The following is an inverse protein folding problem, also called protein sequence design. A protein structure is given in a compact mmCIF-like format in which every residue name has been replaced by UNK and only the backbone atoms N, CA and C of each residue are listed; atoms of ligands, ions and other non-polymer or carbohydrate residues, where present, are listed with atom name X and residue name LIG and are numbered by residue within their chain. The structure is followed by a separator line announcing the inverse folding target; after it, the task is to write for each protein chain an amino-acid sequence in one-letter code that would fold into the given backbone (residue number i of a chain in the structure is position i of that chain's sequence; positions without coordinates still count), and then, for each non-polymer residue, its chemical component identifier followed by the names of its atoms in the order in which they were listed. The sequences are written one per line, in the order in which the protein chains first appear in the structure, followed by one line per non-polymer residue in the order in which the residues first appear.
data_IF_983796422091
#
_entry.id   IF_983796422091
#
_cell.length_a   1.000
_cell.length_b   1.000
_cell.length_c   1.000
_cell.angle_alpha   90.00
_cell.angle_beta   90.00
_cell.angle_gamma   90.00
#
_symmetry.space_group_name_H-M   'P 1'
#
loop_
_entity.id
_entity.type
_entity.pdbx_description
1 polymer ?
#
# COMPACT_ATOMS: atom_id res chain seq x y z
N UNK A 1 -29.67 1.10 -8.65
CA UNK A 1 -28.41 0.83 -8.76
C UNK A 1 -27.29 1.71 -8.27
N UNK A 2 -26.71 1.13 -7.23
CA UNK A 2 -25.31 2.02 -6.73
C UNK A 2 -24.61 2.33 -7.70
N UNK A 3 -24.04 3.45 -7.88
CA UNK A 3 -22.97 3.56 -8.53
C UNK A 3 -22.21 3.17 -7.88
N UNK A 4 -21.27 2.56 -8.83
CA UNK A 4 -20.03 2.31 -8.08
C UNK A 4 -18.99 3.38 -7.51
N UNK A 5 -18.88 4.73 -7.92
CA UNK A 5 -18.20 5.34 -7.43
C UNK A 5 -18.36 5.59 -5.81
N UNK A 6 -19.31 5.45 -5.29
CA UNK A 6 -19.48 5.91 -3.69
C UNK A 6 -19.25 4.71 -2.51
N UNK A 7 -18.22 3.10 -3.39
CA UNK A 7 -17.76 2.25 -2.26
C UNK A 7 -16.43 2.22 -1.84
N UNK A 8 -16.00 3.60 -1.78
CA UNK A 8 -14.56 3.45 -1.30
C UNK A 8 -13.22 3.65 -2.61
N UNK A 9 -13.61 4.77 -3.24
CA UNK A 9 -12.24 5.14 -3.68
C UNK A 9 -11.73 6.38 -3.12
N UNK A 10 -10.34 6.45 -2.53
CA UNK A 10 -10.24 7.67 -2.25
C UNK A 10 -9.33 8.36 -3.37
N UNK A 11 -9.71 9.59 -3.48
CA UNK A 11 -9.60 10.61 -4.49
C UNK A 11 -8.03 10.43 -4.84
N UNK A 12 -7.86 10.55 -3.54
CA UNK A 12 -5.58 10.68 -4.04
C UNK A 12 -5.12 9.41 -4.56
N UNK A 13 -5.61 9.06 -6.25
CA UNK A 13 -4.69 7.99 -6.86
C UNK A 13 -3.21 7.94 -6.80
N UNK A 14 -2.81 9.11 -6.47
CA UNK A 14 -1.19 9.16 -6.29
C UNK A 14 -0.98 8.29 -4.76
N UNK A 15 -0.09 8.02 -4.78
CA UNK A 15 0.52 7.02 -3.37
C UNK A 15 2.15 7.15 -3.27
N UNK A 16 2.74 7.21 -2.21
CA UNK A 16 4.15 6.62 -2.67
C UNK A 16 4.00 5.84 -1.11
N UNK A 17 5.18 4.44 -1.83
CA UNK A 17 5.50 3.15 -0.79
C UNK A 17 6.84 3.55 -0.49
N UNK A 18 7.17 3.35 0.61
CA UNK A 18 8.55 3.10 1.42
C UNK A 18 8.61 1.91 1.24
N UNK A 19 9.65 0.27 0.88
CA UNK A 19 9.45 -0.65 0.96
C UNK A 19 11.22 -0.49 1.26
N UNK A 20 11.90 -1.61 2.52
CA UNK A 20 13.24 -1.37 2.87
C UNK A 20 14.12 -0.54 2.40
N UNK A 21 13.58 0.67 3.12
CA UNK A 21 14.32 2.07 2.63
C UNK A 21 14.19 2.94 0.96
N UNK A 22 13.43 1.72 0.35
CA UNK A 22 13.41 2.17 -1.30
C UNK A 22 11.68 2.71 -1.52
N UNK A 23 11.68 4.44 -1.88
CA UNK A 23 10.69 5.25 -1.69
C UNK A 23 10.63 4.95 -3.31
N UNK A 24 9.33 4.82 -3.72
CA UNK A 24 8.35 4.61 -5.14
C UNK A 24 7.14 5.67 -4.86
N UNK A 25 6.83 6.02 -5.87
CA UNK A 25 5.76 7.25 -5.90
C UNK A 25 5.01 6.46 -7.42
N UNK A 26 3.31 6.61 -6.73
CA UNK A 26 2.85 5.97 -7.75
C UNK A 26 1.91 6.71 -7.98
N UNK A 27 1.24 7.25 -9.30
CA UNK A 27 0.05 7.75 -10.09
C UNK A 27 -0.82 7.60 -9.87
N UNK A 28 -0.79 5.84 -9.65
CA UNK A 28 -2.51 5.30 -9.19
C UNK A 28 -2.05 4.00 -8.04
N UNK A 29 -3.15 4.27 -6.93
CA UNK A 29 -2.86 3.43 -5.84
C UNK A 29 -3.51 2.15 -6.55
N UNK A 30 -4.10 1.82 -7.14
CA UNK A 30 -4.69 0.37 -7.89
C UNK A 30 -3.38 -0.24 -8.53
N UNK A 31 -2.33 0.39 -9.35
CA UNK A 31 -1.25 0.07 -9.54
C UNK A 31 -0.09 -0.60 -8.67
N UNK A 32 0.13 0.30 -7.43
CA UNK A 32 0.69 0.04 -5.94
C UNK A 32 0.12 -1.46 -5.43
N UNK A 33 -0.97 -1.27 -5.51
CA UNK A 33 -1.51 -1.96 -4.71
C UNK A 33 -1.50 -3.64 -5.37
N UNK A 34 -1.63 -4.07 -6.75
CA UNK A 34 -1.52 -4.62 -7.59
C UNK A 34 0.31 -5.57 -7.53
N UNK A 35 0.73 -4.57 -7.27
CA UNK A 35 2.43 -4.70 -7.30
C UNK A 35 2.63 -5.61 -5.69
N UNK A 36 2.40 -5.20 -4.59
CA UNK A 36 2.64 -5.64 -3.22
C UNK A 36 1.79 -6.73 -3.30
N UNK A 37 0.39 -7.14 -4.10
CA UNK A 37 -0.16 -8.27 -4.11
C UNK A 37 0.32 -9.32 -4.89
N UNK A 38 1.28 -8.69 -5.81
CA UNK A 38 1.82 -10.09 -6.72
C UNK A 38 3.35 -10.31 -5.91
N UNK A 39 4.00 -9.28 -4.98
CA UNK A 39 5.23 -9.28 -4.31
C UNK A 39 4.61 -10.39 -3.38
N UNK A 40 3.21 -10.16 -2.41
CA UNK A 40 3.30 -11.11 -1.51
C UNK A 40 2.66 -12.69 -1.65
N UNK A 41 2.40 -12.60 -2.76
CA UNK A 41 2.03 -13.98 -3.52
C UNK A 41 3.43 -15.13 -4.08
N UNK A 42 4.27 -14.30 -4.24
CA UNK A 42 5.94 -14.67 -4.46
C UNK A 42 6.72 -14.96 -3.59
N UNK A 43 6.20 -14.03 -2.51
CA UNK A 43 7.48 -13.98 -1.07
C UNK A 43 6.57 -15.23 0.14
N UNK A 44 7.49 -15.06 0.89
CA UNK A 44 7.43 -15.88 2.41
C UNK A 44 7.90 -14.86 3.64
N UNK A 45 7.49 -15.48 4.80
CA UNK A 45 8.41 -14.82 5.78
C UNK A 45 8.23 -13.42 6.37
N UNK A 46 9.22 -12.89 6.63
CA UNK A 46 9.54 -11.75 6.76
C UNK A 46 9.61 -10.57 5.54
N UNK A 47 9.67 -11.10 4.17
CA UNK A 47 9.30 -10.64 2.77
C UNK A 47 7.81 -10.08 2.79
N UNK A 48 7.16 -11.12 3.05
CA UNK A 48 5.69 -11.55 2.89
C UNK A 48 5.31 -10.22 4.36
N UNK A 49 5.43 -10.40 5.09
CA UNK A 49 5.26 -9.25 6.33
C UNK A 49 4.95 -7.80 5.53
N UNK A 50 6.43 -7.31 5.13
CA UNK A 50 6.65 -6.42 4.51
C UNK A 50 5.60 -5.54 3.69
N UNK A 51 5.31 -6.75 2.43
CA UNK A 51 5.06 -6.56 1.73
C UNK A 51 2.54 -6.51 2.10
N UNK A 52 2.75 -7.68 3.29
CA UNK A 52 1.47 -7.21 3.56
C UNK A 52 1.26 -6.33 4.56
N UNK A 53 2.11 -5.42 5.25
CA UNK A 53 2.09 -4.33 5.43
C UNK A 53 1.64 -2.84 4.79
N UNK A 54 2.75 -3.05 3.73
CA UNK A 54 2.50 -1.60 2.97
C UNK A 54 1.01 -1.73 2.38
N UNK A 55 0.81 -3.41 1.88
CA UNK A 55 -0.76 -3.71 1.07
C UNK A 55 -1.98 -3.42 2.21
N UNK A 56 -1.79 -3.62 3.32
CA UNK A 56 -2.92 -3.08 4.45
C UNK A 56 -3.04 -1.37 4.25
N UNK A 57 -1.84 -0.40 4.46
CA UNK A 57 -2.09 0.72 4.26
C UNK A 57 -2.38 1.15 3.11
N UNK A 58 -1.96 0.30 1.72
CA UNK A 58 -2.93 0.92 0.41
C UNK A 58 -4.33 0.67 0.41
N UNK A 59 -4.59 -0.28 0.67
CA UNK A 59 -5.94 -0.30 1.20
C UNK A 59 -6.77 0.35 2.24
N UNK A 60 -6.25 0.86 3.31
CA UNK A 60 -6.91 1.85 4.42
C UNK A 60 -6.88 3.16 3.55
N UNK A 61 -6.29 3.66 2.02
CA UNK A 61 -6.62 4.91 1.96
C UNK A 61 -4.90 5.84 2.27
N UNK A 62 -4.14 5.10 2.97
CA UNK A 62 -2.88 6.20 3.49
C UNK A 62 -1.92 6.81 1.73
N UNK A 63 -1.65 7.94 2.07
CA UNK A 63 -1.08 8.24 0.57
C UNK A 63 0.83 8.54 0.87
N UNK A 64 1.20 7.57 2.11
CA UNK A 64 2.44 7.46 2.33
C UNK A 64 2.63 6.10 3.02
N UNK A 65 2.76 4.64 2.59
CA UNK A 65 2.68 3.69 2.99
C UNK A 65 3.79 3.06 3.42
N UNK A 66 4.72 2.04 4.26
CA UNK A 66 5.89 2.10 4.41
C UNK A 66 5.92 0.73 5.54
N UNK A 67 6.54 -0.34 5.59
CA UNK A 67 7.70 -1.66 5.86
C UNK A 67 7.88 -1.60 7.41
N UNK A 68 8.41 -0.06 7.49
CA UNK A 68 9.08 0.85 8.93
C UNK A 68 7.68 1.00 9.92
N UNK A 69 7.87 0.53 11.05
CA UNK A 69 7.68 0.57 12.66
C UNK A 69 7.99 2.43 12.35
N UNK A 70 6.26 3.23 12.45
CA UNK A 70 6.74 4.73 13.06
C UNK A 70 6.45 4.56 14.53
N UNK A 71 7.95 4.12 15.15
CA UNK A 71 8.47 4.67 16.25
C UNK A 71 7.90 6.25 16.56
N UNK A 72 6.91 6.83 16.57
CA UNK A 72 6.52 8.23 16.57
C UNK A 72 5.80 8.52 17.26
N UNK A 73 5.08 7.36 18.13
CA UNK A 73 3.74 7.90 19.52
C UNK A 73 4.15 6.89 20.66
N UNK A 74 5.31 7.20 21.23
CA UNK A 74 5.79 7.19 22.77
C UNK A 74 5.79 8.39 23.12
#
# INVERSE_FOLDING_TARGET
MLSMSELAMNPNRKVTTVCNGKKQEWDDREEAQAYFLEAMMNSDGAEHDRYSCIFIQLQNGLSCCTDEDNEEDE
#
